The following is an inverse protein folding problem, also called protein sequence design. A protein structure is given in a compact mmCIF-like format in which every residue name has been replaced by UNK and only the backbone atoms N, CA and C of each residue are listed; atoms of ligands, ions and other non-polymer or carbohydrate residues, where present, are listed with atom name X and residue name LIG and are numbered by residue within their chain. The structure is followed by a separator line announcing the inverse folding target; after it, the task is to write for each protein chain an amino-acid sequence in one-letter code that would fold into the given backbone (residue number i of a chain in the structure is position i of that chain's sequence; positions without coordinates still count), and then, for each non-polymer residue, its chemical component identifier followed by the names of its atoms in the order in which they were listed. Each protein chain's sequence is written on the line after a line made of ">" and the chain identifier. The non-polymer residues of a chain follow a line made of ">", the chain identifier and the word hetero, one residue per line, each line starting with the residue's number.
data_IF_018251438296
#
_entry.id   IF_018251438296
#
_cell.length_a   1.000
_cell.length_b   1.000
_cell.length_c   1.000
_cell.angle_alpha   90.00
_cell.angle_beta   90.00
_cell.angle_gamma   90.00
#
_symmetry.space_group_name_H-M   'P 1'
#
loop_
_entity.id
_entity.type
_entity.pdbx_description
1 polymer ?
#
# COMPACT_ATOMS: atom_id res chain seq x y z
N UNK A 1 -15.09 7.51 2.47
CA UNK A 1 -15.33 6.51 3.12
C UNK A 1 -14.49 5.76 2.76
N UNK A 2 -13.32 5.22 2.76
CA UNK A 2 -12.32 4.37 2.06
C UNK A 2 -12.54 2.73 2.62
N UNK A 3 -12.88 1.82 1.57
CA UNK A 3 -13.49 0.51 1.88
C UNK A 3 -11.80 0.09 1.81
N UNK A 4 -10.78 0.06 2.73
CA UNK A 4 -9.89 -0.99 2.31
C UNK A 4 -10.25 -2.11 2.72
N UNK A 5 -10.42 -3.70 1.38
CA UNK A 5 -10.98 -4.75 1.52
C UNK A 5 -9.31 -5.04 1.99
N UNK A 6 -9.00 -5.74 2.90
CA UNK A 6 -8.94 -6.76 3.59
C UNK A 6 -9.77 -8.36 3.81
N UNK A 7 -9.49 -8.75 2.55
CA UNK A 7 -10.40 -10.30 2.73
C UNK A 7 -8.67 -10.63 2.77
N UNK A 8 -8.32 -11.45 3.19
CA UNK A 8 -7.17 -12.40 3.14
C UNK A 8 -7.70 -13.39 1.92
N UNK A 9 -6.62 -13.30 0.54
CA UNK A 9 -6.97 -14.41 -0.52
C UNK A 9 -7.79 -13.91 -1.41
N UNK A 10 -8.68 -12.43 -1.67
CA UNK A 10 -9.20 -12.28 -2.71
C UNK A 10 -8.70 -10.92 -3.24
N UNK A 11 -8.12 -10.92 -4.04
CA UNK A 11 -8.11 -9.48 -4.89
C UNK A 11 -8.84 -9.09 -5.67
N UNK A 12 -8.88 -7.73 -6.42
CA UNK A 12 -10.10 -7.41 -7.57
C UNK A 12 -10.25 -8.45 -8.54
N UNK A 13 -9.37 -8.86 -8.94
CA UNK A 13 -9.23 -9.88 -10.06
C UNK A 13 -10.50 -11.08 -10.04
N UNK A 14 -10.01 -11.72 -8.50
CA UNK A 14 -10.76 -12.96 -7.77
C UNK A 14 -12.34 -12.71 -8.02
N UNK A 15 -13.18 -10.71 -8.43
CA UNK A 15 -14.38 -10.14 -8.27
C UNK A 15 -14.85 -10.14 -9.82
N UNK A 16 -14.02 -10.33 -10.95
CA UNK A 16 -13.86 -10.04 -12.08
C UNK A 16 -13.61 -7.91 -11.81
N UNK A 17 -12.84 -7.63 -11.21
CA UNK A 17 -12.87 -6.58 -11.65
C UNK A 17 -11.71 -5.67 -11.89
N UNK A 18 -11.46 -5.32 -12.77
CA UNK A 18 -10.34 -4.47 -13.01
C UNK A 18 -9.73 -3.09 -12.47
N UNK A 19 -9.25 -3.63 -11.59
CA UNK A 19 -9.02 -2.30 -10.72
C UNK A 19 -7.91 -1.40 -10.75
N UNK A 20 -7.86 -0.15 -10.99
CA UNK A 20 -6.67 0.77 -11.17
C UNK A 20 -5.76 0.59 -10.03
N UNK A 21 -3.89 0.53 -10.01
CA UNK A 21 -3.53 0.93 -9.05
C UNK A 21 -3.13 2.50 -8.52
N UNK A 22 -3.63 2.60 -7.76
CA UNK A 22 -3.74 4.10 -6.89
C UNK A 22 -3.16 4.28 -5.81
N UNK A 23 -3.24 5.61 -5.24
CA UNK A 23 -2.76 5.61 -3.67
C UNK A 23 -4.34 6.32 -2.86
N UNK A 24 -4.57 6.07 -1.85
CA UNK A 24 -5.57 6.30 -1.29
C UNK A 24 -5.89 7.05 -0.99
N UNK A 25 -7.11 8.21 -1.31
CA UNK A 25 -7.39 9.13 -1.57
C UNK A 25 -8.04 9.13 -3.07
N UNK A 26 -7.41 8.55 -3.64
CA UNK A 26 -7.62 8.98 -5.65
C UNK A 26 -8.64 8.31 -6.11
N UNK A 27 -10.12 8.20 -6.26
CA UNK A 27 -11.14 7.39 -6.18
C UNK A 27 -11.93 7.81 -7.60
N UNK A 28 -11.06 8.74 -8.39
CA UNK A 28 -11.50 9.32 -9.55
C UNK A 28 -11.61 8.51 -10.82
N UNK A 29 -12.83 8.30 -11.21
CA UNK A 29 -12.65 7.32 -12.39
C UNK A 29 -12.21 5.37 -11.95
N UNK A 30 -12.49 5.30 -10.84
CA UNK A 30 -12.26 3.79 -10.15
C UNK A 30 -13.62 3.37 -10.25
N UNK A 31 -13.78 1.66 -10.36
CA UNK A 31 -14.94 0.80 -10.37
C UNK A 31 -15.58 1.15 -9.12
N UNK A 32 -16.80 0.78 -8.88
CA UNK A 32 -17.52 0.37 -8.19
C UNK A 32 -17.48 -0.86 -7.55
N UNK A 33 -18.25 -1.69 -6.56
CA UNK A 33 -18.47 -2.50 -6.11
C UNK A 33 -19.66 -2.67 -5.15
N UNK A 34 -20.29 -3.99 -5.55
CA UNK A 34 -21.68 -4.29 -4.15
C UNK A 34 -21.07 -5.14 -3.15
N UNK A 35 -21.66 -4.36 -1.98
CA UNK A 35 -20.91 -5.19 -0.77
C UNK A 35 -22.74 -5.44 0.16
N UNK A 36 -22.44 -7.03 0.03
CA UNK A 36 -23.46 -7.54 0.34
C UNK A 36 -22.97 -8.21 2.07
N UNK A 37 -24.11 -8.05 3.24
CA UNK A 37 -24.15 -8.88 4.31
C UNK A 37 -25.51 -9.63 4.40
N UNK A 38 -25.67 -10.37 5.60
CA UNK A 38 -26.70 -11.10 6.29
C UNK A 38 -28.24 -10.35 6.57
N UNK A 39 -27.68 -8.71 6.37
CA UNK A 39 -28.59 -7.83 6.86
C UNK A 39 -28.89 -7.03 5.84
N UNK A 40 -28.00 -6.73 4.94
CA UNK A 40 -28.14 -5.42 3.90
C UNK A 40 -27.14 -5.56 2.80
N UNK A 41 -27.89 -5.05 1.28
CA UNK A 41 -26.52 -4.84 0.71
C UNK A 41 -26.44 -3.58 0.06
N UNK A 42 -25.49 -3.01 0.05
CA UNK A 42 -25.50 -1.93 -0.51
C UNK A 42 -24.14 -1.79 -1.78
N UNK A 43 -24.92 -0.79 -2.92
CA UNK A 43 -24.04 -0.52 -4.35
C UNK A 43 -23.14 0.60 -3.93
N UNK A 44 -22.06 0.46 -3.99
CA UNK A 44 -20.79 1.33 -4.22
C UNK A 44 -20.58 1.62 -5.45
N UNK A 45 -20.56 3.02 -6.09
CA UNK A 45 -20.35 3.27 -7.92
C UNK A 45 -19.32 3.47 -8.13
N UNK A 46 -18.36 3.76 -6.89
CA UNK A 46 -16.86 3.71 -7.40
C UNK A 46 -16.04 3.69 -6.08
N UNK A 47 -14.66 3.53 -5.99
CA UNK A 47 -13.80 3.43 -4.77
C UNK A 47 -12.81 2.22 -4.91
N UNK A 48 -13.06 1.14 -5.95
CA UNK A 48 -12.29 -0.57 -5.62
C UNK A 48 -11.06 0.12 -6.40
N UNK A 49 -9.82 -0.24 -5.57
CA UNK A 49 -8.04 0.01 -6.17
C UNK A 49 -7.37 -0.96 -5.77
N UNK A 50 -7.00 -1.59 -7.06
CA UNK A 50 -4.64 -1.67 -6.05
C UNK A 50 -4.37 -0.88 -5.32
N UNK A 51 -4.08 -0.84 -3.90
CA UNK A 51 -3.05 -0.21 -3.16
C UNK A 51 -2.04 -0.10 -3.35
N UNK A 52 -1.92 1.11 -4.44
CA UNK A 52 0.16 1.42 -4.24
C UNK A 52 0.97 1.27 -2.89
N UNK A 53 1.66 0.68 -3.13
CA UNK A 53 2.78 0.63 -2.06
C UNK A 53 3.28 2.01 -1.64
N UNK A 54 3.93 2.76 -0.42
CA UNK A 54 3.86 3.67 0.03
C UNK A 54 4.38 3.79 1.62
N UNK A 55 5.19 5.03 2.14
CA UNK A 55 5.77 4.95 3.49
C UNK A 55 4.97 6.07 3.94
N UNK A 56 3.99 6.30 5.15
CA UNK A 56 4.09 6.54 6.08
C UNK A 56 5.02 7.05 7.13
N UNK A 57 5.40 8.52 7.08
CA UNK A 57 6.39 9.21 8.09
C UNK A 57 5.77 10.76 8.72
N UNK A 58 6.11 10.37 9.74
CA UNK A 58 6.30 12.13 10.77
C UNK A 58 6.82 13.32 10.20
N UNK A 59 7.25 13.87 10.04
CA UNK A 59 7.69 15.16 9.66
C UNK A 59 8.98 14.95 10.36
N UNK A 60 9.14 14.40 11.58
CA UNK A 60 10.56 14.16 12.11
C UNK A 60 11.03 13.03 11.30
N UNK A 61 10.84 12.27 11.06
CA UNK A 61 10.90 10.97 10.44
C UNK A 61 11.49 11.45 8.78
N UNK A 62 10.68 12.04 8.40
CA UNK A 62 10.97 12.83 6.94
C UNK A 62 12.64 13.31 7.08
N UNK A 63 12.91 14.49 8.03
CA UNK A 63 14.04 15.14 8.01
C UNK A 63 14.57 14.16 8.71
N UNK A 64 14.70 13.05 9.48
CA UNK A 64 16.11 11.99 9.79
C UNK A 64 16.63 11.53 8.12
N UNK A 65 15.19 10.74 7.53
CA UNK A 65 15.74 10.52 6.05
C UNK A 65 16.17 11.57 5.02
N UNK A 66 16.21 12.58 5.01
CA UNK A 66 16.40 13.38 4.10
C UNK A 66 14.94 13.52 2.91
N UNK A 67 14.07 12.99 3.18
CA UNK A 67 12.76 12.94 2.61
C UNK A 67 12.03 14.31 2.51
N UNK A 68 10.95 13.95 1.27
CA UNK A 68 9.23 15.50 1.91
C UNK A 68 8.23 14.25 1.12
N UNK A 69 7.11 15.32 1.45
CA UNK A 69 5.95 14.83 1.02
C UNK A 69 6.09 14.36 -0.41
N UNK A 70 5.22 13.27 -1.37
CA UNK A 70 5.28 13.49 -2.69
C UNK A 70 6.88 12.39 -2.74
N UNK A 71 8.03 12.57 -2.72
CA UNK A 71 9.14 11.82 -2.99
C UNK A 71 8.54 10.41 -3.69
N UNK A 72 9.54 9.89 -4.34
CA UNK A 72 9.71 8.51 -4.84
C UNK A 72 10.97 8.28 -4.27
N UNK A 73 10.97 6.53 -3.46
CA UNK A 73 12.22 5.87 -3.08
C UNK A 73 12.29 4.93 -3.60
N UNK A 74 13.24 4.13 -3.77
CA UNK A 74 13.23 2.74 -3.05
C UNK A 74 13.53 2.06 -1.91
N UNK A 75 12.86 1.18 -1.61
CA UNK A 75 13.06 0.44 -0.55
C UNK A 75 13.75 -1.06 -0.71
N UNK A 76 14.19 -1.70 0.02
CA UNK A 76 15.20 -3.16 -0.02
C UNK A 76 14.63 -3.67 0.85
N UNK A 77 13.80 -4.77 1.18
CA UNK A 77 13.44 -5.83 1.89
C UNK A 77 14.53 -6.73 1.76
N UNK A 78 14.97 -6.72 3.05
CA UNK A 78 16.17 -8.03 3.26
C UNK A 78 15.99 -9.10 4.59
N UNK A 79 16.68 -9.97 5.12
CA UNK A 79 16.39 -10.82 5.85
C UNK A 79 15.78 -12.20 5.61
N UNK A 80 15.77 -12.59 4.29
CA UNK A 80 14.85 -13.58 3.96
C UNK A 80 14.94 -14.10 2.67
N UNK A 81 15.14 -14.91 2.19
CA UNK A 81 15.61 -15.42 0.47
C UNK A 81 14.98 -14.91 -0.51
N UNK A 82 13.63 -14.32 -0.17
CA UNK A 82 12.80 -13.63 -1.30
C UNK A 82 13.31 -12.47 -0.88
N UNK A 83 14.29 -11.52 -0.79
CA UNK A 83 14.74 -10.38 -0.64
C UNK A 83 14.24 -9.71 -2.07
N UNK A 84 14.12 -8.32 -2.04
CA UNK A 84 13.68 -7.37 -3.61
C UNK A 84 14.40 -5.75 -3.05
N UNK A 85 14.04 -5.05 -3.78
CA UNK A 85 13.77 -4.07 -3.84
C UNK A 85 12.44 -2.89 -4.36
N UNK A 86 11.55 -2.84 -3.89
CA UNK A 86 10.50 -1.84 -4.23
C UNK A 86 11.14 -0.79 -4.46
N UNK A 87 10.75 -0.49 -6.12
CA UNK A 87 11.10 0.75 -6.85
C UNK A 87 9.68 1.70 -6.41
N UNK A 88 9.62 3.00 -6.69
CA UNK A 88 8.79 3.78 -6.73
C UNK A 88 8.09 3.68 -5.90
N UNK A 89 8.23 3.74 -4.45
CA UNK A 89 7.69 3.82 -3.26
C UNK A 89 7.29 5.37 -2.39
N UNK A 90 6.29 5.41 -2.98
CA UNK A 90 5.77 6.90 -2.57
C UNK A 90 5.71 7.56 -0.80
N UNK A 91 6.17 8.53 -0.77
CA UNK A 91 6.70 9.15 0.63
C UNK A 91 5.38 9.81 1.25
N UNK A 92 4.06 9.90 1.63
CA UNK A 92 3.40 10.45 2.77
C UNK A 92 4.04 11.16 4.08
N UNK A 93 4.05 12.49 3.78
CA UNK A 93 4.46 12.85 5.80
C UNK A 93 2.89 13.32 5.91
N UNK A 94 2.82 13.19 7.46
CA UNK A 94 1.73 13.95 8.17
C UNK A 94 2.32 13.93 9.63
N UNK A 95 1.87 15.00 10.07
CA UNK A 95 1.72 15.14 11.74
C UNK A 95 1.08 13.67 12.20
N UNK A 96 0.00 13.34 11.69
CA UNK A 96 -0.73 11.94 12.39
C UNK A 96 -0.30 10.32 11.67
N UNK A 97 0.66 10.99 11.02
CA UNK A 97 1.28 9.31 10.76
C UNK A 97 2.72 8.90 11.61
N UNK A 98 2.73 7.52 11.31
CA UNK A 98 3.96 6.82 12.27
C UNK A 98 4.74 6.40 10.89
N UNK A 99 6.28 6.27 11.03
CA UNK A 99 7.12 5.42 10.05
C UNK A 99 6.52 4.08 9.96
N UNK A 100 5.72 3.51 8.92
CA UNK A 100 5.40 2.73 8.14
C UNK A 100 5.31 2.21 6.94
N UNK A 101 5.82 1.22 6.32
CA UNK A 101 5.79 0.64 4.83
C UNK A 101 4.22 -0.11 4.77
N UNK A 102 3.88 0.57 3.95
CA UNK A 102 2.38 -0.16 3.47
C UNK A 102 2.77 -1.12 2.01
N UNK A 103 2.43 -2.35 2.28
CA UNK A 103 2.24 -3.15 0.67
C UNK A 103 1.09 -3.92 1.15
N UNK A 104 0.54 -4.25 -0.21
CA UNK A 104 -0.56 -5.70 0.21
C UNK A 104 0.12 -6.49 -0.06
N UNK A 105 -0.99 -7.51 -0.01
CA UNK A 105 -0.65 -8.92 0.30
C UNK A 105 0.14 -9.73 -0.75
N UNK A 106 0.26 -9.46 -1.69
CA UNK A 106 0.89 -10.05 -3.15
C UNK A 106 2.26 -9.69 -2.37
N UNK A 107 2.54 -8.16 -2.64
CA UNK A 107 3.74 -7.40 -2.43
C UNK A 107 4.50 -8.19 -0.80
N UNK A 108 3.65 -8.06 -0.24
CA UNK A 108 4.05 -8.84 1.47
C UNK A 108 4.88 -10.21 1.13
N UNK A 109 3.73 -11.19 0.11
CA UNK A 109 3.96 -12.43 0.07
C UNK A 109 5.46 -12.88 -1.07
N UNK A 110 5.97 -11.56 -1.88
CA UNK A 110 6.61 -12.12 -2.84
C UNK A 110 8.11 -11.49 -2.09
N UNK A 111 8.05 -10.02 -0.97
CA UNK A 111 8.96 -9.74 -0.33
C UNK A 111 9.52 -10.96 1.09
N UNK A 112 8.58 -12.27 0.87
CA UNK A 112 8.74 -12.72 2.87
C UNK A 112 9.19 -11.92 3.67
N UNK A 113 7.66 -11.25 3.12
CA UNK A 113 7.70 -9.54 4.59
C UNK A 113 6.79 -10.19 5.97
N UNK A 114 6.55 -11.46 6.32
CA UNK A 114 5.96 -11.79 7.00
C UNK A 114 6.38 -12.76 8.13
N UNK A 115 8.52 -12.72 7.65
CA UNK A 115 9.54 -13.12 8.20
C UNK A 115 9.81 -12.58 9.79
N UNK A 116 10.13 -12.74 11.16
CA UNK A 116 10.36 -12.28 11.93
C UNK A 116 12.07 -11.38 11.86
N UNK A 117 12.66 -11.94 10.97
CA UNK A 117 14.46 -11.77 10.28
C UNK A 117 14.10 -10.41 9.58
N UNK A 118 13.01 -9.96 8.98
CA UNK A 118 13.04 -9.29 7.51
C UNK A 118 13.01 -7.86 8.40
N UNK A 119 13.86 -7.20 7.48
CA UNK A 119 14.07 -5.77 7.76
C UNK A 119 14.41 -4.61 6.80
N UNK A 120 13.24 -3.84 6.20
CA UNK A 120 13.58 -2.72 5.79
C UNK A 120 14.67 -1.91 5.36
N UNK A 121 15.02 -1.51 4.63
CA UNK A 121 16.19 -0.43 4.38
C UNK A 121 15.59 0.51 3.20
N UNK A 122 15.75 1.89 3.41
CA UNK A 122 15.98 3.08 2.81
C UNK A 122 16.86 3.02 1.25
N UNK A 123 16.24 2.78 0.51
CA UNK A 123 17.79 3.22 -0.33
C UNK A 123 17.65 4.29 -1.39
N UNK A 124 18.77 4.94 -0.88
CA UNK A 124 18.49 5.84 -1.69
C UNK A 124 18.98 6.20 -3.42
N UNK A 125 17.85 6.15 -4.18
CA UNK A 125 18.11 6.09 -5.71
C UNK A 125 18.85 6.95 -5.71
N UNK A 126 20.13 6.86 -6.61
CA UNK A 126 21.53 8.26 -7.08
C UNK A 126 20.58 9.14 -7.83
#
# INVERSE_FOLDING_TARGET
>A
MQVRWKFPGRTPETLGITAPLRMSGDLSGTPGIRLISPFAELEITSGVIVAQRHIHMSPLDALIYGVTHGDKVAVAIEGDERRLIFENVAVRVSPDMRLEMHIDTDEANAAGADSPDVFATLVSVP
#
